data_IF_672367276241
#
_entry.id   IF_672367276241
#
_cell.length_a   1.000
_cell.length_b   1.000
_cell.length_c   1.000
_cell.angle_alpha   90.00
_cell.angle_beta   90.00
_cell.angle_gamma   90.00
#
_symmetry.space_group_name_H-M   'P 1'
#
loop_
_entity.id
_entity.type
_entity.pdbx_description
1 polymer ?
#
# COMPACT_ATOMS: atom_id res chain seq x y z
N UNK A 1 23.54 7.29 53.89
CA UNK A 1 24.56 7.82 53.26
C UNK A 1 25.23 6.81 52.59
N UNK A 2 25.40 5.74 52.29
CA UNK A 2 26.19 4.49 52.61
C UNK A 2 27.42 4.58 51.13
N UNK A 3 28.56 4.18 52.19
CA UNK A 3 29.56 4.72 50.87
C UNK A 3 30.10 3.80 49.93
N UNK A 4 29.01 3.46 49.18
CA UNK A 4 29.08 2.71 47.78
C UNK A 4 28.53 3.48 46.92
N UNK A 5 28.14 4.76 46.60
CA UNK A 5 27.29 5.45 45.26
C UNK A 5 28.74 6.25 44.99
N UNK A 6 29.70 5.84 44.38
CA UNK A 6 30.47 6.52 43.66
C UNK A 6 29.56 7.45 42.30
N UNK A 7 29.58 8.98 42.34
CA UNK A 7 28.78 9.48 41.55
C UNK A 7 29.69 9.86 39.87
N UNK A 8 30.57 8.82 39.96
CA UNK A 8 30.82 9.02 38.44
C UNK A 8 31.22 7.39 38.23
N UNK A 9 30.16 6.62 38.42
CA UNK A 9 30.21 5.51 38.26
C UNK A 9 29.01 5.13 36.48
N UNK A 10 28.24 6.21 36.46
CA UNK A 10 28.09 6.22 35.19
C UNK A 10 28.35 7.66 34.06
N UNK A 11 29.92 7.94 34.53
CA UNK A 11 30.33 9.31 33.73
C UNK A 11 31.10 8.54 32.36
N UNK A 12 31.34 7.12 32.02
CA UNK A 12 32.10 6.28 31.25
C UNK A 12 31.38 5.18 30.87
N UNK A 13 30.02 5.16 31.44
CA UNK A 13 29.34 3.51 30.87
C UNK A 13 28.13 4.26 29.87
N UNK A 14 28.43 4.48 28.42
CA UNK A 14 27.21 4.77 27.46
C UNK A 14 26.03 4.22 27.97
N UNK A 15 25.11 4.64 28.81
CA UNK A 15 23.44 4.54 28.41
C UNK A 15 23.17 5.11 27.03
N UNK A 16 24.06 6.38 26.74
CA UNK A 16 24.20 7.16 25.32
C UNK A 16 25.10 6.80 24.07
N UNK A 17 25.89 5.22 24.29
CA UNK A 17 26.86 4.72 23.20
C UNK A 17 25.42 4.39 21.97
N UNK A 18 24.17 3.98 22.33
CA UNK A 18 23.41 3.87 21.18
C UNK A 18 23.28 5.43 20.31
N UNK A 19 23.71 5.22 18.91
CA UNK A 19 23.53 6.10 18.35
C UNK A 19 22.02 6.98 17.95
N UNK A 20 22.27 8.10 18.51
CA UNK A 20 20.84 8.59 18.49
C UNK A 20 20.41 8.62 17.41
N UNK A 21 19.23 7.98 17.31
CA UNK A 21 18.60 7.67 16.06
C UNK A 21 17.83 8.66 15.18
N UNK A 22 17.64 9.14 14.32
CA UNK A 22 17.08 10.24 13.42
C UNK A 22 15.61 9.86 13.67
N UNK A 23 14.90 11.32 13.66
CA UNK A 23 13.16 11.39 13.51
C UNK A 23 12.82 10.29 13.18
N UNK A 24 13.03 10.11 11.78
CA UNK A 24 13.05 9.13 10.62
C UNK A 24 13.08 7.72 10.71
N UNK A 25 13.86 7.55 11.70
CA UNK A 25 14.40 5.97 11.81
C UNK A 25 13.30 5.69 13.48
N UNK A 26 13.41 6.66 14.33
CA UNK A 26 12.29 6.46 15.44
C UNK A 26 10.85 6.27 15.07
N UNK A 27 10.27 7.19 13.96
CA UNK A 27 9.09 7.00 13.12
C UNK A 27 8.94 5.49 12.68
N UNK A 28 9.71 4.84 12.10
CA UNK A 28 9.96 3.67 11.71
C UNK A 28 9.89 2.57 11.66
N UNK A 29 10.75 2.45 13.13
CA UNK A 29 10.59 1.32 14.77
C UNK A 29 9.20 1.27 15.31
N UNK A 30 8.87 2.37 15.01
CA UNK A 30 7.39 2.44 16.15
C UNK A 30 6.31 2.67 14.87
N UNK A 31 6.45 2.48 13.80
CA UNK A 31 5.19 2.36 13.00
C UNK A 31 5.07 0.71 12.40
N UNK A 32 6.30 0.56 12.28
CA UNK A 32 6.69 -1.44 11.59
C UNK A 32 6.95 -2.25 12.86
N UNK A 33 7.89 -1.69 13.94
CA UNK A 33 8.74 -2.45 14.92
C UNK A 33 7.61 -2.75 15.83
N UNK A 34 6.28 -2.53 16.08
CA UNK A 34 5.15 -2.83 16.86
C UNK A 34 4.64 -4.01 16.47
N UNK A 35 4.42 -4.05 15.17
CA UNK A 35 3.35 -4.88 14.10
C UNK A 35 3.14 -5.88 14.84
N UNK A 36 4.64 -7.23 15.05
CA UNK A 36 4.17 -8.59 15.93
C UNK A 36 3.22 -8.12 16.87
N UNK A 37 3.68 -7.16 17.47
CA UNK A 37 2.60 -7.08 19.16
C UNK A 37 1.28 -6.71 18.64
N UNK A 38 1.08 -5.66 17.31
CA UNK A 38 -0.22 -5.57 17.38
C UNK A 38 -0.94 -6.43 16.93
N UNK A 39 -0.17 -7.16 15.80
CA UNK A 39 -0.79 -8.63 15.41
C UNK A 39 -1.57 -9.70 16.18
N UNK A 40 -0.61 -9.66 17.27
CA UNK A 40 -1.11 -10.33 18.60
C UNK A 40 -2.24 -9.92 19.86
N UNK A 41 -1.98 -8.52 20.07
CA UNK A 41 -3.47 -8.30 20.31
C UNK A 41 -4.76 -7.90 19.33
N UNK A 42 -4.48 -7.99 17.84
CA UNK A 42 -5.54 -7.83 16.89
C UNK A 42 -6.72 -9.52 17.07
N UNK A 43 -5.07 -10.56 17.07
CA UNK A 43 -5.72 -11.91 17.16
C UNK A 43 -6.35 -11.80 18.79
N UNK A 44 -6.28 -11.29 19.68
CA UNK A 44 -6.80 -11.74 21.21
C UNK A 44 -8.83 -10.86 20.82
N UNK A 45 -8.26 -9.97 19.65
CA UNK A 45 -9.35 -9.20 19.54
C UNK A 45 -10.72 -9.44 19.08
N UNK A 46 -10.08 -10.42 17.92
CA UNK A 46 -10.84 -10.90 16.75
C UNK A 46 -11.03 -12.24 16.52
N UNK A 47 -10.09 -13.14 17.07
CA UNK A 47 -9.87 -14.70 16.45
C UNK A 47 -10.73 -15.31 16.51
N UNK A 48 -11.15 -15.09 17.89
CA UNK A 48 -12.67 -15.87 18.64
C UNK A 48 -13.71 -15.83 17.49
N UNK A 49 -14.16 -14.69 17.44
CA UNK A 49 -15.15 -14.22 16.62
C UNK A 49 -15.12 -14.76 15.24
N UNK A 50 -14.30 -15.09 14.90
CA UNK A 50 -13.73 -14.82 13.57
C UNK A 50 -13.96 -16.75 13.23
N UNK A 51 -13.41 -17.43 14.09
CA UNK A 51 -13.49 -18.55 14.12
C UNK A 51 -15.21 -19.49 14.36
N UNK A 52 -15.70 -18.65 15.25
CA UNK A 52 -17.10 -18.26 15.29
C UNK A 52 -18.09 -18.92 14.24
N UNK A 53 -18.01 -17.18 13.53
CA UNK A 53 -18.13 -17.14 12.45
C UNK A 53 -17.88 -18.23 11.21
N UNK A 54 -16.50 -18.79 11.31
CA UNK A 54 -16.81 -19.86 10.30
C UNK A 54 -16.87 -21.36 10.42
N UNK A 55 -17.42 -21.72 11.59
CA UNK A 55 -17.75 -22.71 12.19
C UNK A 55 -19.53 -22.81 11.98
N UNK A 56 -19.99 -21.99 11.66
CA UNK A 56 -21.76 -21.20 11.19
C UNK A 56 -21.51 -21.57 9.36
N UNK A 57 -20.15 -21.78 8.74
CA UNK A 57 -20.27 -21.57 7.25
C UNK A 57 -20.58 -22.82 6.93
N UNK A 58 -21.15 -23.34 6.22
CA UNK A 58 -21.21 -24.74 5.21
C UNK A 58 -20.32 -24.96 4.47
N UNK A 59 -18.69 -24.78 5.23
CA UNK A 59 -17.80 -24.46 3.88
C UNK A 59 -17.59 -25.94 3.29
N UNK A 60 -16.66 -26.09 1.55
CA UNK A 60 -17.27 -27.33 1.39
C UNK A 60 -15.93 -28.53 1.55
N UNK A 61 -14.50 -27.10 1.73
CA UNK A 61 -13.49 -28.20 1.86
C UNK A 61 -12.56 -26.65 2.96
N UNK A 62 -11.01 -27.31 3.29
CA UNK A 62 -10.67 -26.81 4.27
C UNK A 62 -9.81 -25.39 3.27
N UNK A 63 -9.33 -25.32 2.07
CA UNK A 63 -9.25 -24.55 0.79
C UNK A 63 -10.15 -23.30 0.71
N UNK A 64 -11.58 -23.61 0.48
CA UNK A 64 -12.52 -22.81 1.02
C UNK A 64 -12.25 -21.95 2.56
N UNK A 65 -12.45 -22.81 3.57
CA UNK A 65 -12.34 -22.24 4.65
C UNK A 65 -10.90 -21.44 4.68
N UNK A 66 -10.10 -21.19 4.19
CA UNK A 66 -8.55 -20.70 4.09
C UNK A 66 -8.96 -19.15 3.40
N UNK A 67 -9.28 -19.74 2.54
CA UNK A 67 -9.95 -18.19 1.52
C UNK A 67 -11.02 -17.43 2.04
N UNK A 68 -12.00 -18.23 3.17
CA UNK A 68 -13.03 -17.24 3.54
C UNK A 68 -11.93 -16.56 4.78
N UNK A 69 -11.19 -17.35 5.61
CA UNK A 69 -10.21 -16.45 6.50
C UNK A 69 -9.54 -15.46 5.95
N UNK A 70 -9.02 -15.24 4.75
CA UNK A 70 -8.33 -14.48 3.81
C UNK A 70 -9.05 -13.18 4.01
N UNK A 71 -10.51 -13.64 3.24
CA UNK A 71 -11.50 -12.23 2.99
C UNK A 71 -12.30 -12.06 3.90
N UNK A 72 -12.43 -12.48 5.31
CA UNK A 72 -12.93 -11.76 6.67
C UNK A 72 -11.92 -10.71 7.14
N UNK A 73 -10.72 -10.97 7.30
CA UNK A 73 -9.45 -10.38 7.97
C UNK A 73 -9.57 -9.25 7.14
N UNK A 74 -9.69 -9.44 5.28
CA UNK A 74 -9.21 -7.84 4.56
C UNK A 74 -10.48 -7.63 4.74
N UNK A 75 -11.59 -7.92 5.00
CA UNK A 75 -13.21 -7.08 5.34
C UNK A 75 -12.98 -6.47 6.16
N UNK A 76 -12.40 -7.15 7.47
CA UNK A 76 -12.33 -6.10 8.41
C UNK A 76 -11.00 -5.08 8.54
N UNK A 77 -10.30 -4.94 7.86
CA UNK A 77 -9.30 -4.18 7.63
C UNK A 77 -9.81 -2.89 6.75
N UNK A 78 -10.23 -3.56 5.74
CA UNK A 78 -11.04 -2.25 5.27
C UNK A 78 -12.17 -1.55 5.54
N UNK A 79 -12.91 -2.40 6.30
CA UNK A 79 -13.85 -1.28 7.55
C UNK A 79 -13.08 -0.31 8.44
N UNK A 80 -12.31 -1.43 8.88
CA UNK A 80 -10.86 -0.17 10.05
C UNK A 80 -10.67 0.83 8.93
N UNK A 81 -10.41 1.09 7.78
CA UNK A 81 -9.89 2.04 6.87
C UNK A 81 -10.51 2.89 6.16
N UNK A 82 -11.73 2.69 5.91
CA UNK A 82 -13.31 3.57 5.89
C UNK A 82 -13.70 4.39 7.44
N UNK A 83 -13.71 3.46 8.22
CA UNK A 83 -14.05 3.85 10.20
C UNK A 83 -12.90 4.73 10.24
N UNK A 84 -11.43 4.61 10.07
CA UNK A 84 -10.58 5.70 10.20
C UNK A 84 -10.89 7.04 10.03
N UNK A 85 -11.19 7.21 8.29
CA UNK A 85 -11.20 8.30 7.86
C UNK A 85 -12.76 9.41 7.80
N UNK A 86 -12.94 10.61 7.83
CA UNK A 86 -13.86 11.08 7.89
C UNK A 86 -14.84 11.34 6.65
N UNK A 87 -16.34 10.86 7.09
CA UNK A 87 -17.50 10.70 6.24
C UNK A 87 -17.40 11.06 4.89
N UNK A 88 -16.65 12.54 4.57
CA UNK A 88 -16.56 13.24 3.26
C UNK A 88 -15.21 12.47 2.56
N UNK A 89 -14.49 12.06 3.19
CA UNK A 89 -13.63 11.94 2.81
C UNK A 89 -13.05 9.77 2.37
N UNK A 90 -13.85 9.72 3.06
CA UNK A 90 -13.67 7.80 3.25
C UNK A 90 -14.23 7.47 1.76
N UNK A 91 -14.97 7.73 0.79
CA UNK A 91 -15.50 7.41 -0.50
C UNK A 91 -14.33 7.78 -1.65
N UNK A 92 -13.59 8.79 -1.27
CA UNK A 92 -12.33 9.40 -2.21
C UNK A 92 -11.51 8.25 -2.16
N UNK A 93 -11.05 8.11 -0.53
CA UNK A 93 -9.81 7.14 0.14
C UNK A 93 -10.57 5.53 -0.66
N UNK A 94 -11.43 5.08 -0.23
CA UNK A 94 -11.81 4.05 -1.21
C UNK A 94 -11.93 3.77 -2.69
N UNK A 95 -12.53 4.91 -3.04
CA UNK A 95 -12.24 4.77 -4.70
C UNK A 95 -10.27 4.66 -5.11
N UNK A 96 -9.62 5.60 -4.38
CA UNK A 96 -7.93 5.06 -4.81
C UNK A 96 -7.64 4.16 -4.47
N UNK A 97 -8.33 3.57 -3.25
CA UNK A 97 -7.55 2.06 -3.22
C UNK A 97 -8.30 1.05 -4.37
N UNK A 98 -9.66 1.01 -4.71
CA UNK A 98 -10.34 0.31 -5.71
C UNK A 98 -9.46 0.36 -6.87
N UNK A 99 -8.83 1.64 -7.57
CA UNK A 99 -8.17 1.90 -8.57
C UNK A 99 -6.46 1.21 -8.38
N UNK A 100 -6.10 1.79 -7.13
CA UNK A 100 -4.78 0.93 -6.96
C UNK A 100 -4.90 -0.76 -7.28
N UNK A 101 -6.13 -1.38 -6.18
CA UNK A 101 -6.26 -2.90 -6.79
C UNK A 101 -6.36 -3.09 -8.34
N UNK A 102 -7.10 -2.33 -8.69
CA UNK A 102 -7.26 -2.83 -9.99
C UNK A 102 -6.19 -2.47 -11.24
N UNK A 103 -5.03 -1.28 -10.40
CA UNK A 103 -3.56 -1.34 -11.33
C UNK A 103 -2.75 -2.95 -10.75
N UNK A 104 -2.91 -3.06 -10.06
CA UNK A 104 -2.09 -4.16 -9.24
C UNK A 104 -2.59 -5.53 -9.82
N UNK A 105 -3.84 -6.18 -9.91
CA UNK A 105 -4.31 -6.93 -10.57
C UNK A 105 -4.10 -6.74 -12.18
N UNK A 106 -4.05 -5.55 -13.04
CA UNK A 106 -3.96 -6.29 -14.26
C UNK A 106 -2.37 -5.69 -14.49
N UNK A 107 -1.38 -5.62 -13.74
CA UNK A 107 0.09 -5.86 -13.70
C UNK A 107 0.07 -6.96 -13.46
N UNK A 108 -0.24 -7.51 -12.40
CA UNK A 108 -0.24 -8.92 -12.16
C UNK A 108 -0.62 -9.92 -13.33
N UNK A 109 -1.24 -9.70 -13.88
CA UNK A 109 -2.63 -10.62 -15.44
C UNK A 109 -1.34 -10.33 -16.09
N UNK A 110 -1.08 -9.16 -16.73
CA UNK A 110 0.19 -9.31 -18.26
C UNK A 110 1.42 -9.11 -17.26
N UNK A 111 1.94 -9.79 -16.25
CA UNK A 111 3.46 -9.45 -15.88
C UNK A 111 4.13 -8.14 -16.13
N UNK A 112 3.13 -7.18 -15.82
CA UNK A 112 4.26 -5.77 -16.39
C UNK A 112 3.73 -5.09 -15.55
N UNK A 113 4.82 -3.99 -15.35
CA UNK A 113 5.00 -2.56 -14.80
C UNK A 113 4.58 -1.30 -15.17
N UNK A 114 2.80 -1.48 -15.00
CA UNK A 114 2.31 -0.33 -16.05
C UNK A 114 2.90 1.42 -15.71
N UNK A 115 3.27 1.55 -14.21
CA UNK A 115 3.99 2.87 -13.80
C UNK A 115 5.34 3.05 -14.32
N UNK A 116 6.39 1.68 -13.72
CA UNK A 116 7.49 1.65 -14.65
C UNK A 116 7.83 1.80 -16.04
N UNK A 117 6.83 1.26 -16.86
CA UNK A 117 6.57 1.39 -17.93
C UNK A 117 6.22 2.92 -18.61
N UNK A 118 5.21 3.66 -17.97
CA UNK A 118 5.11 5.22 -18.02
C UNK A 118 6.33 5.60 -17.96
N UNK A 119 6.86 5.84 -16.77
CA UNK A 119 8.22 6.84 -16.31
C UNK A 119 8.79 6.46 -17.58
N UNK A 120 9.50 5.29 -18.49
CA UNK A 120 10.18 4.76 -19.03
C UNK A 120 10.00 5.44 -20.49
N UNK A 121 8.82 5.69 -20.57
CA UNK A 121 8.21 6.81 -21.44
C UNK A 121 8.24 7.96 -21.62
N UNK A 122 8.26 8.62 -20.64
CA UNK A 122 8.14 10.13 -20.03
C UNK A 122 9.64 10.44 -20.57
N UNK A 123 10.49 9.78 -20.15
CA UNK A 123 12.26 9.74 -20.21
C UNK A 123 12.62 9.64 -21.65
N UNK A 124 12.16 9.46 -22.71
CA UNK A 124 12.34 9.34 -23.73
C UNK A 124 12.38 10.89 -24.48
N UNK A 125 11.18 11.58 -23.95
CA UNK A 125 11.16 12.91 -23.88
C UNK A 125 11.83 14.13 -23.52
N UNK A 126 12.75 14.61 -24.22
CA UNK A 126 13.93 15.30 -24.45
C UNK A 126 13.84 16.85 -24.23
N UNK A 127 14.42 17.25 -23.31
CA UNK A 127 14.26 18.72 -22.69
C UNK A 127 14.82 19.11 -23.26
N UNK A 128 15.84 19.47 -24.05
CA UNK A 128 16.93 20.25 -25.12
C UNK A 128 16.04 20.69 -26.05
N UNK A 129 14.74 19.90 -26.65
CA UNK A 129 13.79 20.32 -27.90
C UNK A 129 12.82 20.91 -27.38
N UNK A 130 12.82 21.90 -26.15
CA UNK A 130 11.56 22.63 -25.78
C UNK A 130 12.01 24.19 -25.66
N UNK A 131 11.17 25.35 -25.75
CA UNK A 131 12.05 27.21 -25.74
C UNK A 131 12.38 27.11 -24.22
N UNK A 132 11.43 26.89 -22.88
CA UNK A 132 11.39 26.78 -21.87
C UNK A 132 11.06 25.70 -20.74
N UNK A 133 11.14 25.98 -19.64
CA UNK A 133 11.11 24.78 -18.50
C UNK A 133 9.26 24.86 -18.91
N UNK A 134 8.17 25.91 -19.45
CA UNK A 134 7.08 25.59 -19.32
C UNK A 134 6.35 25.10 -20.49
N UNK A 135 7.05 25.27 -21.21
CA UNK A 135 6.64 24.39 -22.53
C UNK A 135 6.90 23.08 -22.19
N UNK A 136 7.64 22.77 -21.43
CA UNK A 136 8.58 20.97 -21.63
C UNK A 136 7.91 20.36 -20.25
N UNK A 137 7.13 21.25 -19.57
CA UNK A 137 6.18 20.73 -18.23
C UNK A 137 4.89 20.47 -18.93
N UNK A 138 4.57 21.38 -19.68
CA UNK A 138 3.02 21.18 -20.36
C UNK A 138 3.29 19.65 -21.60
N UNK A 139 4.69 19.88 -22.15
CA UNK A 139 4.49 18.32 -22.82
C UNK A 139 4.50 17.08 -22.37
N UNK A 140 5.47 17.51 -21.17
CA UNK A 140 5.43 16.02 -20.22
C UNK A 140 4.21 15.99 -19.76
N UNK A 141 3.20 16.39 -18.99
CA UNK A 141 2.56 15.99 -18.35
C UNK A 141 1.35 15.52 -19.51
N UNK A 142 0.73 16.53 -21.05
CA UNK A 142 0.62 15.68 -21.88
C UNK A 142 0.43 14.79 -22.33
N UNK A 143 1.80 14.33 -22.07
CA UNK A 143 2.23 12.83 -22.31
C UNK A 143 2.11 11.88 -21.38
N UNK A 144 2.10 11.93 -20.23
CA UNK A 144 1.24 11.26 -19.27
C UNK A 144 0.13 10.84 -19.15
N UNK A 145 -1.07 11.95 -19.27
CA UNK A 145 -1.94 11.69 -19.38
C UNK A 145 -2.43 11.26 -20.79
N UNK A 146 -1.76 11.40 -21.80
CA UNK A 146 -2.17 10.36 -23.27
C UNK A 146 -1.80 8.79 -23.10
N UNK A 147 -0.86 8.61 -22.94
CA UNK A 147 0.27 7.29 -22.45
C UNK A 147 -0.86 6.02 -21.76
N UNK A 148 -1.91 6.79 -20.75
CA UNK A 148 -3.05 5.85 -20.40
C UNK A 148 -3.81 5.52 -21.51
N UNK A 149 -4.55 6.76 -22.75
CA UNK A 149 -4.82 6.14 -23.48
C UNK A 149 -4.39 5.42 -24.83
N UNK A 150 -3.05 5.05 -24.85
CA UNK A 150 -2.50 4.37 -25.85
C UNK A 150 -2.70 2.96 -25.46
N UNK A 151 -2.59 2.52 -26.87
CA UNK A 151 -2.57 0.91 -27.06
C UNK A 151 -1.09 0.79 -26.55
N UNK A 152 -1.50 -0.58 -25.65
CA UNK A 152 0.44 -1.04 -25.25
C UNK A 152 0.47 -2.41 -25.92
N UNK A 153 1.46 -2.52 -26.58
CA UNK A 153 1.90 -4.03 -27.22
C UNK A 153 1.79 -4.91 -25.89
N UNK A 154 2.45 -4.18 -24.56
CA UNK A 154 2.46 -5.51 -23.47
C UNK A 154 0.61 -5.69 -22.79
N UNK A 155 -0.09 -4.77 -23.07
CA UNK A 155 -1.09 -5.59 -22.54
C UNK A 155 -2.19 -6.01 -23.50
N UNK A 156 -2.25 -6.85 -25.09
CA UNK A 156 -2.29 -7.44 -26.37
C UNK A 156 -2.76 -5.95 -27.02
N UNK A 157 -2.42 -4.97 -27.29
CA UNK A 157 -2.99 -4.08 -27.52
C UNK A 157 -3.98 -3.20 -27.23
N UNK A 158 -4.13 -3.67 -25.84
CA UNK A 158 -5.37 -2.43 -25.24
C UNK A 158 -4.53 -1.24 -24.80
N UNK A 159 -5.49 -0.29 -24.28
CA UNK A 159 -5.36 0.88 -23.16
C UNK A 159 -4.99 0.51 -22.12
N UNK A 160 -3.78 0.92 -21.18
CA UNK A 160 -3.43 0.68 -19.94
C UNK A 160 -5.49 0.59 -19.21
N UNK A 161 -5.84 2.42 -19.46
CA UNK A 161 -7.17 2.35 -18.79
C UNK A 161 -8.38 1.29 -19.63
N UNK A 162 -7.95 0.68 -20.21
CA UNK A 162 -9.04 -0.02 -20.72
C UNK A 162 -8.72 -1.57 -20.06
N UNK A 163 -7.58 -1.67 -19.99
CA UNK A 163 -7.37 -2.72 -18.85
C UNK A 163 -7.62 -2.74 -17.46
N UNK A 164 -7.17 -1.73 -17.13
CA UNK A 164 -7.76 -1.25 -15.51
C UNK A 164 -9.48 -1.28 -15.23
N UNK A 165 -10.22 -0.29 -16.56
CA UNK A 165 -11.61 -0.46 -16.18
C UNK A 165 -12.38 -2.15 -16.38
N UNK A 166 -11.52 -2.87 -17.54
CA UNK A 166 -12.31 -4.33 -17.52
C UNK A 166 -11.92 -5.17 -15.84
N UNK A 167 -10.45 -5.05 -14.84
CA UNK A 167 -10.19 -5.61 -14.11
C UNK A 167 -11.21 -4.86 -12.95
N UNK A 168 -11.48 -4.00 -12.86
CA UNK A 168 -12.75 -2.86 -11.86
C UNK A 168 -14.20 -3.69 -11.85
N UNK A 169 -14.58 -3.48 -13.31
CA UNK A 169 -15.78 -4.44 -14.06
C UNK A 169 -15.38 -5.57 -13.08
N UNK A 170 -14.67 -6.60 -13.85
CA UNK A 170 -14.90 -8.09 -13.17
C UNK A 170 -15.29 -8.21 -11.55
N UNK A 171 -14.48 -7.35 -10.59
CA UNK A 171 -15.21 -7.07 -8.97
C UNK A 171 -15.97 -6.16 -8.78
N UNK A 172 -17.01 -5.75 -9.36
CA UNK A 172 -17.51 -4.87 -9.24
C UNK A 172 -17.13 -3.60 -8.56
N UNK A 173 -16.17 -2.84 -8.84
CA UNK A 173 -15.57 -1.89 -8.27
C UNK A 173 -16.10 -0.58 -9.03
N UNK A 174 -16.44 -0.50 -10.47
CA UNK A 174 -16.63 0.53 -11.36
C UNK A 174 -17.97 2.01 -10.33
#
# INVERSE_FOLDING_TARGET
>A
MSEFDDPNARLFGGEDDEPEKSEEEEAFEYVYGKNPMRVSALKDLWYDNLMLKLKEMDLPNEEAKMQMIFKLTCGGLLDMLGDSQEPGVAPEVMSGLDMFIALALTNLKYKVDLLGEQQKALQTIDREKYQDDEEYLRVLSDAEDAWWDIPQPLLDKRTPKDAIRETLKRYGLE
#
